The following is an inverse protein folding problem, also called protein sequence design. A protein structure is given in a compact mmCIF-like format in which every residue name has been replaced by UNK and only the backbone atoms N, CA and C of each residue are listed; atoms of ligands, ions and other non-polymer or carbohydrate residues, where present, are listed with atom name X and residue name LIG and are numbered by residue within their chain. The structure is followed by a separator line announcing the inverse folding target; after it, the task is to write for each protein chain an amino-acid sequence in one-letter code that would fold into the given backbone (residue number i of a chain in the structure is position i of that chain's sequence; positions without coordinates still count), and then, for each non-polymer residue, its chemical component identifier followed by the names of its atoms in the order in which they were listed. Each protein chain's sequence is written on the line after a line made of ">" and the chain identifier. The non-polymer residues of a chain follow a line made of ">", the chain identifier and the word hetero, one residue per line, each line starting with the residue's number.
data_IF_684583888753
#
_entry.id   IF_684583888753
#
_cell.length_a   1.000
_cell.length_b   1.000
_cell.length_c   1.000
_cell.angle_alpha   90.00
_cell.angle_beta   90.00
_cell.angle_gamma   90.00
#
_symmetry.space_group_name_H-M   'P 1'
#
loop_
_entity.id
_entity.type
_entity.pdbx_description
1 polymer ?
#
# COMPACT_ATOMS: atom_id res chain seq x y z
N UNK A 1 31.30 29.25 -3.80
CA UNK A 1 30.70 27.89 -3.52
C UNK A 1 29.28 28.27 -3.77
N UNK A 2 28.06 27.64 -4.33
CA UNK A 2 27.19 27.30 -4.31
C UNK A 2 26.87 25.58 -3.81
N UNK A 3 26.01 25.89 -2.81
CA UNK A 3 26.12 24.52 -1.83
C UNK A 3 24.46 24.48 -2.01
N UNK A 4 24.17 24.04 -3.35
CA UNK A 4 22.75 23.48 -3.63
C UNK A 4 23.04 21.98 -3.96
N UNK A 5 22.92 21.73 -2.95
CA UNK A 5 23.10 20.31 -2.87
C UNK A 5 22.05 18.53 -1.42
N UNK A 6 21.37 19.63 -0.83
CA UNK A 6 20.38 19.27 0.11
C UNK A 6 19.11 19.74 0.05
N UNK A 7 17.99 19.08 -0.98
CA UNK A 7 16.34 18.79 -0.95
C UNK A 7 16.27 18.36 -2.15
N UNK A 8 16.48 17.98 -3.26
CA UNK A 8 15.94 17.72 -4.49
C UNK A 8 16.08 15.95 -4.44
N UNK A 9 16.83 15.29 -3.56
CA UNK A 9 16.49 14.01 -3.48
C UNK A 9 15.90 13.29 -2.24
N UNK A 10 15.01 13.99 -1.52
CA UNK A 10 13.87 13.77 -0.50
C UNK A 10 12.65 13.77 -0.88
N UNK A 11 12.17 15.05 -2.66
CA UNK A 11 11.09 15.17 -2.99
C UNK A 11 10.85 14.06 -3.91
N UNK A 12 12.07 13.83 -4.59
CA UNK A 12 11.71 12.43 -5.70
C UNK A 12 10.85 11.39 -4.71
N UNK A 13 10.62 10.80 -3.81
CA UNK A 13 10.58 9.92 -3.00
C UNK A 13 8.82 9.83 -2.79
N UNK A 14 8.02 11.12 -2.86
CA UNK A 14 7.16 11.28 -2.84
C UNK A 14 6.21 11.16 -3.59
N UNK A 15 6.51 10.81 -4.89
CA UNK A 15 5.53 11.77 -6.45
C UNK A 15 5.25 10.18 -6.88
N UNK A 16 5.81 8.92 -6.77
CA UNK A 16 5.85 7.42 -7.63
C UNK A 16 4.57 6.49 -6.86
N UNK A 17 3.62 7.08 -5.89
CA UNK A 17 3.17 6.37 -4.70
C UNK A 17 1.71 6.79 -4.34
N UNK A 18 0.97 6.62 -5.63
CA UNK A 18 -0.46 6.16 -5.10
C UNK A 18 -1.28 4.98 -4.44
N UNK A 19 -1.47 5.30 -3.13
CA UNK A 19 -1.73 4.40 -2.23
C UNK A 19 -0.86 4.02 -0.84
N UNK A 20 0.39 4.72 -1.15
CA UNK A 20 1.67 4.40 -0.23
C UNK A 20 1.87 5.51 0.73
N UNK A 21 0.92 6.58 0.89
CA UNK A 21 1.12 8.06 2.12
C UNK A 21 0.37 8.07 3.04
N UNK A 22 -0.43 7.23 3.06
CA UNK A 22 -0.89 6.69 4.24
C UNK A 22 -0.33 5.93 5.49
N UNK A 23 -0.03 4.52 4.66
CA UNK A 23 0.82 3.57 4.93
C UNK A 23 2.09 3.93 5.54
N UNK A 24 3.07 4.86 5.14
CA UNK A 24 4.14 5.53 5.63
C UNK A 24 3.65 6.25 6.64
N UNK A 25 2.88 6.96 6.51
CA UNK A 25 2.16 8.09 7.64
C UNK A 25 2.06 7.41 8.93
N UNK A 26 1.35 5.91 9.15
CA UNK A 26 0.70 5.16 9.72
C UNK A 26 2.25 4.60 10.56
N UNK A 27 3.16 4.24 9.75
CA UNK A 27 4.14 3.44 9.92
C UNK A 27 4.99 4.41 11.09
N UNK A 28 5.69 5.48 10.37
CA UNK A 28 5.94 6.55 10.78
C UNK A 28 5.50 7.27 12.18
N UNK A 29 4.16 7.02 12.06
CA UNK A 29 3.36 7.36 13.71
C UNK A 29 3.56 6.42 15.00
N UNK A 30 3.71 4.69 14.37
CA UNK A 30 3.86 4.12 15.39
C UNK A 30 5.45 3.85 15.60
N UNK A 31 6.29 4.08 14.66
CA UNK A 31 7.77 4.06 15.39
C UNK A 31 7.73 5.24 16.04
N UNK A 32 6.89 6.14 16.04
CA UNK A 32 7.02 7.53 17.14
C UNK A 32 6.59 6.98 18.59
N UNK A 33 5.79 6.51 18.51
CA UNK A 33 4.70 5.74 19.73
C UNK A 33 5.90 4.96 20.51
N UNK A 34 6.64 3.66 19.73
CA UNK A 34 7.09 3.05 20.49
C UNK A 34 8.82 3.69 20.55
N UNK A 35 9.00 4.58 20.14
CA UNK A 35 10.38 5.78 20.95
C UNK A 35 9.56 6.41 22.21
N UNK A 36 8.41 6.77 22.20
CA UNK A 36 7.56 7.43 23.26
C UNK A 36 7.80 6.19 24.63
N UNK A 37 7.36 4.98 24.01
CA UNK A 37 7.24 3.78 25.07
C UNK A 37 8.25 3.60 25.34
N UNK A 38 9.43 3.22 24.60
CA UNK A 38 11.07 2.94 25.15
C UNK A 38 11.45 4.03 26.05
N UNK A 39 10.98 5.07 25.96
CA UNK A 39 12.09 6.17 26.69
C UNK A 39 11.17 5.97 28.23
N UNK A 40 9.17 5.89 28.47
CA UNK A 40 8.84 5.45 29.53
C UNK A 40 9.80 4.22 30.26
N UNK A 41 10.14 3.49 29.40
CA UNK A 41 10.69 1.82 30.12
C UNK A 41 11.75 2.16 30.37
N UNK A 42 12.28 2.71 30.04
CA UNK A 42 13.90 3.20 30.55
C UNK A 42 14.01 4.00 31.78
N UNK A 43 13.11 4.09 32.67
CA UNK A 43 12.74 4.75 33.83
C UNK A 43 12.47 3.33 34.67
N UNK A 44 13.21 3.64 35.83
CA UNK A 44 13.37 2.80 37.06
C UNK A 44 12.17 2.53 37.55
N UNK A 45 11.19 3.84 37.68
CA UNK A 45 10.32 3.92 38.75
C UNK A 45 9.51 5.17 37.87
N UNK A 46 8.23 4.62 37.95
CA UNK A 46 6.69 4.88 36.81
C UNK A 46 5.62 5.87 37.77
N UNK A 47 5.60 6.54 37.98
CA UNK A 47 4.07 7.07 38.23
C UNK A 47 3.19 6.81 37.97
N UNK A 48 2.07 6.94 38.43
CA UNK A 48 0.76 6.12 38.18
C UNK A 48 0.27 6.64 37.08
N UNK A 49 0.89 7.96 36.45
CA UNK A 49 0.05 8.84 35.31
C UNK A 49 1.31 8.47 34.02
N UNK A 50 2.34 7.77 34.71
CA UNK A 50 3.04 7.41 33.25
C UNK A 50 3.26 5.62 33.04
N UNK A 51 2.60 5.00 34.02
CA UNK A 51 1.69 3.72 33.88
C UNK A 51 0.55 3.79 32.71
N UNK A 52 0.04 5.27 33.30
CA UNK A 52 -1.48 5.00 32.40
C UNK A 52 -1.08 5.40 30.94
N UNK A 53 -0.55 6.29 30.85
CA UNK A 53 0.47 6.72 29.79
C UNK A 53 1.06 5.75 29.11
N UNK A 54 1.78 4.81 29.42
CA UNK A 54 2.59 3.42 28.94
C UNK A 54 1.05 2.02 28.62
N UNK A 55 0.60 2.58 28.84
CA UNK A 55 -0.66 1.55 28.73
C UNK A 55 -1.48 1.93 27.45
N UNK A 56 -2.20 3.34 27.18
CA UNK A 56 -2.18 4.07 26.20
C UNK A 56 -1.88 4.16 25.06
N UNK A 57 -0.34 4.25 25.31
CA UNK A 57 1.17 4.25 24.18
C UNK A 57 0.79 2.81 23.85
N UNK A 58 1.19 1.78 24.39
CA UNK A 58 0.60 0.46 23.93
C UNK A 58 -0.71 -0.07 23.24
N UNK A 59 -1.59 0.67 23.53
CA UNK A 59 -3.11 0.85 22.92
C UNK A 59 -3.25 1.10 21.45
N UNK A 60 -2.57 2.35 21.70
CA UNK A 60 -2.39 2.99 20.33
C UNK A 60 -1.52 2.25 19.30
N UNK A 61 -0.05 1.86 19.41
CA UNK A 61 0.26 1.16 19.06
C UNK A 61 -0.15 -0.05 18.36
N UNK A 62 -1.18 -0.66 19.17
CA UNK A 62 -1.50 -2.00 18.21
C UNK A 62 -2.53 -1.55 17.23
N UNK A 63 -3.65 -0.40 17.78
CA UNK A 63 -5.02 0.05 16.95
C UNK A 63 -3.83 0.10 15.62
N UNK A 64 -2.96 0.76 15.69
CA UNK A 64 -2.38 1.50 14.45
C UNK A 64 -1.79 0.38 13.56
N UNK A 65 -1.31 -0.69 14.54
CA UNK A 65 -0.99 -1.77 13.46
C UNK A 65 -2.16 -2.29 12.63
N UNK A 66 -3.35 -2.68 13.44
CA UNK A 66 -4.06 -3.60 13.06
C UNK A 66 -4.60 -2.52 11.57
N UNK A 67 -4.28 -1.67 11.92
CA UNK A 67 -5.33 -0.24 10.78
C UNK A 67 -4.00 -0.84 9.61
N UNK A 68 -2.82 -0.58 9.96
CA UNK A 68 -1.46 -0.93 8.58
C UNK A 68 -2.04 -2.19 8.30
N UNK A 69 -2.18 -3.33 9.25
CA UNK A 69 -2.54 -4.76 8.53
C UNK A 69 -4.05 -4.64 7.55
N UNK A 70 -4.74 -4.07 7.79
CA UNK A 70 -6.19 -3.94 6.79
C UNK A 70 -6.10 -3.10 5.75
N UNK A 71 -4.58 -2.29 5.65
CA UNK A 71 -5.10 -1.56 4.39
C UNK A 71 -3.84 -2.00 3.67
N UNK A 72 -2.91 -3.03 4.34
CA UNK A 72 -1.88 -3.75 3.55
C UNK A 72 -2.90 -5.17 2.77
N UNK A 73 -3.94 -5.59 3.42
CA UNK A 73 -4.71 -7.01 3.41
C UNK A 73 -6.06 -6.56 2.16
N UNK A 74 -6.35 -4.84 2.08
CA UNK A 74 -7.05 -4.50 0.75
C UNK A 74 -6.45 -3.73 -0.14
N UNK A 75 -5.06 -3.99 -0.34
CA UNK A 75 -4.04 -3.50 -1.35
C UNK A 75 -3.89 -4.47 -1.93
N UNK A 76 -3.73 -5.77 -1.39
CA UNK A 76 -3.39 -7.31 -1.83
C UNK A 76 -5.01 -7.72 -2.14
N UNK A 77 -5.83 -7.69 -1.78
CA UNK A 77 -7.39 -7.78 -2.57
C UNK A 77 -7.42 -7.07 -3.62
N UNK A 78 -7.39 -5.86 -3.61
CA UNK A 78 -7.90 -5.12 -5.18
C UNK A 78 -7.06 -5.30 -6.25
N UNK A 79 -5.61 -5.95 -5.88
CA UNK A 79 -4.88 -6.64 -7.00
C UNK A 79 -5.07 -8.01 -7.47
N UNK A 80 -5.63 -8.41 -6.85
CA UNK A 80 -5.71 -9.72 -7.21
C UNK A 80 -7.32 -9.52 -7.74
N UNK A 81 -8.25 -8.66 -7.77
CA UNK A 81 -9.68 -8.53 -7.87
C UNK A 81 -9.42 -7.73 -9.52
N UNK A 82 -8.29 -6.97 -9.76
CA UNK A 82 -7.77 -6.95 -10.81
C UNK A 82 -7.51 -7.83 -12.28
N UNK A 83 -6.52 -8.69 -11.49
CA UNK A 83 -6.03 -10.23 -12.74
C UNK A 83 -7.24 -10.83 -13.02
N UNK A 84 -8.35 -10.65 -12.24
CA UNK A 84 -9.81 -11.67 -12.22
C UNK A 84 -10.35 -11.34 -13.37
N UNK A 85 -10.32 -10.37 -13.40
CA UNK A 85 -11.08 -9.44 -14.55
C UNK A 85 -10.52 -9.17 -15.60
N UNK A 86 -9.21 -9.38 -15.68
CA UNK A 86 -8.38 -9.24 -17.30
C UNK A 86 -8.55 -10.47 -18.13
N UNK A 87 -9.16 -11.44 -17.42
CA UNK A 87 -9.05 -12.98 -18.19
C UNK A 87 -10.74 -13.27 -18.51
N UNK A 88 -11.30 -12.48 -18.49
CA UNK A 88 -12.84 -12.50 -19.15
C UNK A 88 -13.04 -11.71 -20.35
N UNK A 89 -11.64 -10.64 -20.64
CA UNK A 89 -12.06 -9.84 -21.80
C UNK A 89 -10.99 -10.75 -23.25
N UNK A 90 -11.17 -11.74 -23.69
CA UNK A 90 -11.19 -11.73 -24.79
C UNK A 90 -12.35 -11.22 -26.01
N UNK A 91 -11.79 -10.10 -26.56
CA UNK A 91 -12.58 -9.41 -27.41
C UNK A 91 -12.43 -10.85 -28.52
N UNK A 92 -13.34 -10.81 -29.83
CA UNK A 92 -12.91 -11.02 -31.20
C UNK A 92 -12.02 -12.82 -31.39
N UNK A 93 -12.97 -13.62 -31.64
CA UNK A 93 -12.70 -14.41 -32.39
C UNK A 93 -14.35 -15.02 -33.61
N UNK A 94 -15.20 -13.48 -33.86
CA UNK A 94 -15.96 -13.16 -34.74
C UNK A 94 -15.73 -14.16 -35.65
N UNK A 95 -16.40 -15.16 -35.98
CA UNK A 95 -16.45 -16.78 -36.87
C UNK A 95 -16.86 -15.61 -37.90
N UNK A 96 -16.70 -14.93 -39.09
CA UNK A 96 -16.40 -14.54 -40.22
C UNK A 96 -17.00 -15.74 -41.46
N UNK A 97 -17.84 -15.61 -41.35
CA UNK A 97 -18.47 -16.40 -42.35
C UNK A 97 -18.24 -15.92 -44.11
N UNK A 98 -16.92 -16.28 -44.27
CA UNK A 98 -16.09 -15.46 -45.91
C UNK A 98 -15.97 -16.58 -46.78
N UNK A 99 -16.96 -16.87 -47.83
CA UNK A 99 -16.77 -16.95 -48.91
C UNK A 99 -15.54 -18.23 -49.85
N UNK A 100 -15.56 -19.27 -49.37
CA UNK A 100 -15.60 -20.17 -50.89
C UNK A 100 -16.12 -20.09 -51.48
N UNK A 101 -16.48 -18.87 -52.72
CA UNK A 101 -17.16 -19.16 -53.75
C UNK A 101 -16.39 -20.29 -54.77
N UNK A 102 -16.85 -21.66 -55.05
CA UNK A 102 -16.55 -22.51 -56.09
C UNK A 102 -17.13 -21.74 -57.25
N UNK A 103 -16.44 -21.28 -57.81
CA UNK A 103 -16.22 -21.26 -59.29
C UNK A 103 -15.20 -21.54 -59.50
N UNK A 104 -15.09 -23.07 -60.48
CA UNK A 104 -15.96 -22.56 -61.87
C UNK A 104 -16.77 -24.11 -62.19
N UNK A 105 -17.62 -24.16 -63.39
CA UNK A 105 -18.18 -24.58 -64.09
C UNK A 105 -17.56 -24.80 -65.74
N UNK A 106 -17.65 -25.65 -66.00
CA UNK A 106 -16.45 -26.74 -66.77
C UNK A 106 -15.14 -26.58 -67.67
N UNK A 107 -14.72 -27.95 -67.80
CA UNK A 107 -14.44 -28.44 -69.12
C UNK A 107 -14.19 -30.22 -68.81
#
# INVERSE_FOLDING_TARGET
>A
MRVEGIDQSMAAQFQGMGGSGQEAAIEKKIQSLKRELSELEKKDELSQDEIKKKQDLQQQISELEQELQKIKAEKQNQKADREKNEDKNEPDRIKEEGKGENIDEYV
#
